data_IF_882865388139
#
_entry.id   IF_882865388139
#
_cell.length_a   1.000
_cell.length_b   1.000
_cell.length_c   1.000
_cell.angle_alpha   90.00
_cell.angle_beta   90.00
_cell.angle_gamma   90.00
#
_symmetry.space_group_name_H-M   'P 1'
#
loop_
_entity.id
_entity.type
_entity.pdbx_description
1 polymer ?
#
# COMPACT_ATOMS: atom_id res chain seq x y z
N UNK A 1 11.65 20.77 22.24
CA UNK A 1 10.93 19.44 21.69
C UNK A 1 10.10 19.49 20.65
N UNK A 2 11.14 18.85 19.41
CA UNK A 2 10.66 18.81 17.89
C UNK A 2 9.57 17.67 17.65
N UNK A 3 8.30 18.06 17.60
CA UNK A 3 7.51 17.17 16.80
C UNK A 3 7.58 16.57 15.40
N UNK A 4 7.56 15.24 15.99
CA UNK A 4 7.59 14.41 14.41
C UNK A 4 6.49 14.57 13.98
N UNK A 5 6.14 15.19 13.11
CA UNK A 5 4.23 15.45 12.19
C UNK A 5 3.70 13.81 11.88
N UNK A 6 3.00 14.24 13.12
CA UNK A 6 2.09 12.74 12.74
C UNK A 6 1.61 12.92 11.30
N UNK A 7 1.82 11.17 10.82
CA UNK A 7 1.24 11.31 9.34
C UNK A 7 -0.40 10.91 9.66
N UNK A 8 -0.80 11.92 9.42
CA UNK A 8 -2.25 12.22 9.92
C UNK A 8 -3.23 11.67 8.23
N UNK A 9 -2.63 10.39 7.90
CA UNK A 9 -3.44 9.22 6.65
C UNK A 9 -3.47 7.94 7.26
N UNK A 10 -4.07 6.85 6.20
CA UNK A 10 -3.87 5.14 6.30
C UNK A 10 -2.40 5.05 6.43
N UNK A 11 -1.97 3.97 7.31
CA UNK A 11 -0.91 3.60 7.09
C UNK A 11 -1.04 1.96 6.26
N UNK A 12 0.50 1.22 6.05
CA UNK A 12 -0.10 0.11 5.75
C UNK A 12 0.27 -0.89 6.49
N UNK A 13 -1.05 -1.63 7.25
CA UNK A 13 -1.03 -2.38 8.25
C UNK A 13 -0.31 -4.24 8.14
N UNK A 14 -1.04 -4.17 6.50
CA UNK A 14 -0.40 -5.68 6.38
C UNK A 14 -0.04 -6.19 4.76
N UNK A 15 0.62 -6.84 4.36
CA UNK A 15 0.93 -7.11 3.09
C UNK A 15 1.22 -8.61 2.55
N UNK A 16 0.42 -8.60 1.75
CA UNK A 16 0.63 -10.75 1.46
C UNK A 16 0.35 -10.39 -0.21
N UNK A 17 0.96 -11.72 -0.84
CA UNK A 17 0.87 -12.00 -2.12
C UNK A 17 -0.27 -12.74 -2.20
N UNK A 18 -0.74 -12.86 -3.24
CA UNK A 18 -2.13 -13.40 -3.78
C UNK A 18 -2.44 -13.72 -5.00
N UNK A 19 -2.52 -14.99 -5.65
CA UNK A 19 -2.65 -15.72 -6.72
C UNK A 19 -4.30 -14.89 -7.46
N UNK A 20 -3.62 -14.68 -8.82
CA UNK A 20 -4.76 -13.90 -9.85
C UNK A 20 -5.56 -15.03 -10.76
N UNK A 21 -6.84 -14.49 -11.66
CA UNK A 21 -7.38 -15.61 -12.21
C UNK A 21 -6.41 -16.28 -13.73
N UNK A 22 -6.04 -14.94 -13.96
CA UNK A 22 -5.00 -15.26 -14.83
C UNK A 22 -3.68 -15.63 -14.79
N UNK A 23 -3.37 -16.67 -13.48
CA UNK A 23 -1.84 -17.17 -13.21
C UNK A 23 -0.70 -16.39 -12.66
N UNK A 24 -1.13 -15.10 -12.59
CA UNK A 24 -0.20 -13.88 -12.21
C UNK A 24 -0.08 -14.18 -10.36
N UNK A 25 0.74 -13.08 -10.11
CA UNK A 25 0.54 -12.81 -8.49
C UNK A 25 0.52 -11.27 -8.62
N UNK A 26 -0.64 -11.04 -7.66
CA UNK A 26 -0.86 -9.48 -7.37
C UNK A 26 -0.18 -9.44 -5.22
N UNK A 27 -0.24 -8.30 -5.13
CA UNK A 27 0.14 -7.96 -3.84
C UNK A 27 -1.40 -7.65 -3.26
N UNK A 28 -1.73 -7.95 -2.10
CA UNK A 28 -2.52 -7.19 -1.57
C UNK A 28 -2.13 -6.58 0.27
N UNK A 29 -2.56 -5.63 0.06
CA UNK A 29 -2.16 -4.56 1.19
C UNK A 29 -3.36 -4.39 1.73
N UNK A 30 -3.38 -4.25 3.48
CA UNK A 30 -4.31 -3.53 4.26
C UNK A 30 -3.69 -1.96 4.62
N UNK A 31 -4.69 -1.06 4.47
CA UNK A 31 -4.65 0.51 5.48
C UNK A 31 -5.30 0.40 6.75
N UNK A 32 -4.46 0.30 7.55
CA UNK A 32 -4.93 1.10 8.81
C UNK A 32 -5.54 2.70 8.84
N UNK A 33 -6.92 3.18 8.99
CA UNK A 33 -6.66 4.84 9.35
C UNK A 33 -6.97 5.14 10.98
N UNK A 34 -7.04 6.39 11.06
CA UNK A 34 -6.32 6.80 12.51
C UNK A 34 -7.58 6.53 13.28
N UNK A 35 -8.82 6.30 12.52
CA UNK A 35 -10.17 6.40 13.17
C UNK A 35 -10.84 5.12 13.66
N UNK A 36 -9.82 4.13 13.60
CA UNK A 36 -9.85 2.67 13.55
C UNK A 36 -10.51 2.08 12.01
N UNK A 37 -10.57 2.54 10.84
CA UNK A 37 -11.77 2.33 9.84
C UNK A 37 -10.25 1.19 9.08
N UNK A 38 -10.27 0.11 8.58
CA UNK A 38 -9.76 -0.71 7.75
C UNK A 38 -10.23 -0.63 6.29
N UNK A 39 -9.33 -0.52 5.06
CA UNK A 39 -9.74 -0.75 3.84
C UNK A 39 -8.30 -1.91 3.07
N UNK A 40 -8.74 -2.58 2.12
CA UNK A 40 -7.77 -3.94 1.75
C UNK A 40 -8.07 -2.98 0.09
N UNK A 41 -6.78 -3.39 -0.48
CA UNK A 41 -6.44 -2.50 -1.80
C UNK A 41 -5.66 -3.72 -2.55
N UNK A 42 -5.83 -4.23 -3.49
CA UNK A 42 -5.16 -5.49 -4.35
C UNK A 42 -4.39 -4.39 -6.03
N UNK A 43 -3.15 -4.53 -5.82
CA UNK A 43 -2.12 -4.26 -6.45
C UNK A 43 -1.79 -5.56 -7.53
N UNK A 44 -1.63 -5.68 -9.01
CA UNK A 44 -0.86 -6.39 -9.75
C UNK A 44 0.11 -6.28 -9.68
N UNK A 45 0.66 -7.33 -10.21
CA UNK A 45 2.38 -7.84 -10.14
C UNK A 45 2.73 -6.76 -10.36
N UNK A 46 2.92 -6.32 -11.78
CA UNK A 46 3.48 -5.27 -12.46
C UNK A 46 3.25 -3.94 -11.73
N UNK A 47 2.31 -3.44 -11.49
CA UNK A 47 2.61 -2.12 -10.38
C UNK A 47 2.73 -2.43 -8.70
N UNK A 48 2.98 -3.70 -8.62
CA UNK A 48 3.21 -3.90 -6.98
C UNK A 48 5.36 -3.66 -6.85
N UNK A 49 5.85 -3.84 -8.46
CA UNK A 49 7.12 -3.61 -8.75
C UNK A 49 7.46 -2.10 -8.34
N UNK A 50 6.69 -1.30 -9.25
CA UNK A 50 6.54 -0.02 -9.57
C UNK A 50 5.82 0.64 -8.01
N UNK A 51 5.13 0.15 -7.02
CA UNK A 51 4.88 0.63 -5.61
C UNK A 51 6.16 0.20 -4.72
N UNK A 52 6.91 -1.20 -4.64
CA UNK A 52 8.22 -1.17 -4.22
C UNK A 52 9.36 -0.63 -4.44
N UNK A 53 9.64 -0.14 -5.64
CA UNK A 53 10.62 0.56 -6.06
C UNK A 53 10.52 2.25 -6.07
N UNK A 54 9.12 2.73 -5.53
CA UNK A 54 8.99 3.99 -5.32
C UNK A 54 9.23 4.64 -3.92
N UNK A 55 8.81 2.92 -3.10
CA UNK A 55 9.11 3.36 -1.21
C UNK A 55 10.38 2.90 -1.37
N UNK A 56 10.94 2.92 -2.40
CA UNK A 56 13.02 2.49 -2.56
C UNK A 56 12.74 0.93 -1.46
N UNK A 57 12.17 0.05 -1.23
CA UNK A 57 11.83 -1.17 -0.47
C UNK A 57 11.99 -2.54 -1.16
N UNK A 58 13.76 -3.41 -0.54
CA UNK A 58 13.46 -4.26 -1.34
C UNK A 58 12.65 -5.40 -1.01
N UNK A 59 12.31 -5.68 -0.13
CA UNK A 59 10.93 -6.84 0.85
C UNK A 59 9.88 -6.34 1.15
N UNK A 60 8.68 -6.88 0.20
CA UNK A 60 7.19 -6.24 0.34
C UNK A 60 6.78 -6.16 2.08
N UNK A 61 7.51 -6.83 3.12
CA UNK A 61 7.14 -6.72 4.65
C UNK A 61 8.14 -4.94 4.76
N UNK A 62 8.93 -4.66 4.01
CA UNK A 62 8.89 -3.11 4.35
C UNK A 62 8.44 -1.93 4.20
N UNK A 63 7.17 -2.18 3.48
CA UNK A 63 5.70 -1.20 3.29
C UNK A 63 5.16 -1.05 5.22
N UNK A 64 5.40 -2.38 5.18
CA UNK A 64 4.51 -1.95 6.42
C UNK A 64 4.84 -0.95 7.52
N UNK A 65 3.66 -0.04 7.80
CA UNK A 65 3.89 1.03 8.66
C UNK A 65 4.32 2.51 7.82
N UNK A 66 4.75 2.13 6.46
CA UNK A 66 4.40 3.17 5.25
C UNK A 66 3.15 3.96 4.95
N UNK A 67 3.50 5.38 4.65
CA UNK A 67 1.68 5.90 4.72
C UNK A 67 1.26 5.18 2.91
N UNK A 68 -0.50 5.40 3.11
CA UNK A 68 -0.71 4.68 1.95
C UNK A 68 -0.85 5.27 0.53
N UNK A 69 0.14 6.88 0.57
CA UNK A 69 0.33 7.82 -0.29
C UNK A 69 1.49 6.97 -1.51
N UNK A 70 2.34 6.42 -0.60
CA UNK A 70 3.35 5.84 -1.30
C UNK A 70 3.01 4.44 -2.69
N UNK A 71 1.78 4.07 -2.27
CA UNK A 71 0.68 3.18 -3.21
C UNK A 71 0.50 3.90 -4.42
N UNK A 72 0.04 5.19 -4.67
CA UNK A 72 -0.15 6.02 -5.70
C UNK A 72 -1.27 5.62 -6.60
N UNK A 73 -2.63 5.18 -6.16
CA UNK A 73 -3.46 4.82 -6.33
C UNK A 73 -4.07 5.75 -6.84
N UNK A 74 -4.19 5.70 -8.28
CA UNK A 74 -4.84 6.71 -9.16
C UNK A 74 -6.21 6.95 -9.30
N UNK A 75 -6.64 8.69 -8.49
CA UNK A 75 -8.14 8.32 -8.29
C UNK A 75 -8.86 7.74 -9.97
N UNK A 76 -9.89 6.98 -9.36
CA UNK A 76 -10.56 6.73 -11.17
C UNK A 76 -11.31 7.95 -11.69
N UNK A 77 -10.44 9.09 -11.99
CA UNK A 77 -10.73 10.62 -12.78
C UNK A 77 -12.10 9.82 -14.05
N UNK A 78 -12.95 9.62 -13.65
CA UNK A 78 -14.11 9.34 -14.72
C UNK A 78 -15.21 8.63 -14.27
N UNK A 79 -15.93 9.54 -13.29
CA UNK A 79 -17.43 9.41 -13.05
C UNK A 79 -17.88 10.97 -13.31
#
# INVERSE_FOLDING_TARGET
MSETPAVSGAVISAVRLTPTHDGEAAMVVELHYPNGGRSTVQIEGADAVAVMRRAGVSHASELLGLPWTVLRVRDVAGL
#
